data_IF_137172614071
#
_entry.id   IF_137172614071
#
_cell.length_a   1.000
_cell.length_b   1.000
_cell.length_c   1.000
_cell.angle_alpha   90.00
_cell.angle_beta   90.00
_cell.angle_gamma   90.00
#
_symmetry.space_group_name_H-M   'P 1'
#
loop_
_entity.id
_entity.type
_entity.pdbx_description
1 polymer ?
#
# COMPACT_ATOMS: atom_id res chain seq x y z
N UNK A 1 19.33 0.38 0.89
CA UNK A 1 20.33 0.11 0.73
C UNK A 1 20.86 -0.60 1.76
N UNK A 2 20.61 -2.04 1.25
CA UNK A 2 20.61 -3.17 2.56
C UNK A 2 22.74 -3.27 2.35
N UNK A 3 23.66 -3.42 1.35
CA UNK A 3 24.78 -3.48 1.28
C UNK A 3 25.65 -2.53 1.92
N UNK A 4 25.08 -1.37 1.85
CA UNK A 4 25.91 0.18 2.34
C UNK A 4 25.61 -0.38 4.47
N UNK A 5 24.38 -0.92 4.54
CA UNK A 5 23.92 -0.93 6.02
C UNK A 5 24.60 -1.83 6.56
N UNK A 6 24.93 -3.27 5.81
CA UNK A 6 26.05 -4.37 6.14
C UNK A 6 27.03 -4.22 6.47
N UNK A 7 27.85 -3.03 5.76
CA UNK A 7 29.26 -2.24 5.44
C UNK A 7 29.69 -1.57 6.92
N UNK A 8 28.41 -0.72 7.33
CA UNK A 8 28.34 0.22 8.57
C UNK A 8 28.48 -0.21 9.42
N UNK A 9 27.93 -1.75 9.97
CA UNK A 9 28.05 -2.63 11.16
C UNK A 9 29.23 -2.62 11.39
N UNK A 10 29.08 -2.85 13.05
CA UNK A 10 30.69 -3.37 13.55
C UNK A 10 31.24 -4.26 12.78
N UNK A 11 30.18 -5.53 12.60
CA UNK A 11 30.45 -7.10 11.77
C UNK A 11 29.23 -6.96 10.92
N UNK A 12 29.89 -6.57 9.56
CA UNK A 12 29.11 -6.64 8.48
C UNK A 12 28.49 -7.81 7.88
N UNK A 13 29.74 -8.94 8.38
CA UNK A 13 29.11 -10.48 7.64
C UNK A 13 28.41 -11.02 8.39
N UNK A 14 27.99 -11.09 10.13
CA UNK A 14 27.01 -11.39 10.59
C UNK A 14 25.71 -10.61 10.04
N UNK A 15 25.69 -9.37 9.89
CA UNK A 15 24.74 -8.55 9.47
C UNK A 15 23.82 -9.50 8.56
N UNK A 16 24.79 -9.35 7.59
CA UNK A 16 23.74 -10.34 6.30
C UNK A 16 23.88 -11.37 5.92
N UNK A 17 24.54 -12.32 7.27
CA UNK A 17 24.33 -13.75 7.52
C UNK A 17 22.50 -14.00 7.79
N UNK A 18 22.62 -12.86 9.03
CA UNK A 18 21.52 -12.87 9.69
C UNK A 18 19.72 -12.23 8.97
N UNK A 19 19.87 -11.51 7.97
CA UNK A 19 19.25 -10.95 6.77
C UNK A 19 19.12 -12.30 5.91
N UNK A 20 20.29 -12.64 5.47
CA UNK A 20 19.73 -14.02 4.45
C UNK A 20 19.18 -15.58 4.78
N UNK A 21 18.97 -15.62 6.13
CA UNK A 21 19.03 -16.56 7.02
C UNK A 21 17.32 -16.92 6.22
N UNK A 22 16.40 -15.63 5.42
CA UNK A 22 15.18 -15.65 5.29
C UNK A 22 14.94 -15.08 4.41
N UNK A 23 16.01 -14.21 3.16
CA UNK A 23 15.69 -13.30 2.50
C UNK A 23 17.15 -13.48 1.88
N UNK A 24 17.90 -15.19 1.23
CA UNK A 24 19.31 -15.13 0.64
C UNK A 24 18.74 -14.74 -0.88
N UNK A 25 18.18 -14.19 -1.64
CA UNK A 25 18.00 -13.64 -2.83
C UNK A 25 19.22 -12.70 -2.59
N UNK A 26 19.87 -12.07 -3.80
CA UNK A 26 19.79 -10.80 -3.95
C UNK A 26 19.36 -9.55 -4.24
N UNK A 27 17.63 -9.93 -4.87
CA UNK A 27 17.17 -9.36 -4.80
C UNK A 27 16.39 -8.35 -3.46
N UNK A 28 16.42 -9.67 -2.36
CA UNK A 28 16.30 -9.16 -1.04
C UNK A 28 16.84 -8.18 -0.39
N UNK A 29 18.16 -7.80 -1.10
CA UNK A 29 19.61 -6.42 -0.65
C UNK A 29 19.08 -5.24 -1.26
N UNK A 30 17.86 -5.27 -2.43
CA UNK A 30 17.21 -3.93 -3.10
C UNK A 30 15.94 -3.81 -2.55
N UNK A 31 15.17 -4.87 -1.76
CA UNK A 31 13.94 -5.18 -1.53
C UNK A 31 13.66 -3.98 -0.47
N UNK A 32 12.69 -3.21 -0.42
CA UNK A 32 12.50 -2.22 0.58
C UNK A 32 11.44 -2.87 1.72
N UNK A 33 12.17 -3.77 2.01
CA UNK A 33 11.25 -4.63 3.44
C UNK A 33 12.58 -5.51 3.69
N UNK A 34 12.33 -5.75 5.00
CA UNK A 34 12.95 -7.17 5.51
C UNK A 34 11.95 -8.44 6.25
N UNK A 35 12.91 -9.14 6.54
CA UNK A 35 11.61 -10.69 6.96
C UNK A 35 10.75 -10.52 7.86
N UNK A 36 10.90 -9.41 9.00
CA UNK A 36 10.23 -9.13 9.59
C UNK A 36 8.93 -8.98 9.65
N UNK A 37 8.86 -7.97 8.68
CA UNK A 37 7.44 -6.85 8.36
C UNK A 37 6.83 -7.14 7.08
N UNK A 38 8.00 -7.82 6.05
CA UNK A 38 7.48 -8.26 4.72
C UNK A 38 7.38 -6.99 4.21
N UNK A 39 6.31 -7.29 2.89
CA UNK A 39 6.63 -6.45 1.81
C UNK A 39 5.10 -5.33 2.09
N UNK A 40 4.49 -5.76 2.86
CA UNK A 40 3.22 -4.67 3.05
C UNK A 40 2.93 -3.93 4.01
N UNK A 41 4.14 -4.06 5.29
CA UNK A 41 3.68 -3.93 6.40
C UNK A 41 5.45 -3.16 6.87
N UNK A 42 6.17 -3.29 6.04
CA UNK A 42 7.30 -2.12 6.24
C UNK A 42 7.26 -1.03 6.77
N UNK A 43 7.44 -0.64 7.63
CA UNK A 43 6.96 1.03 8.47
C UNK A 43 7.79 2.12 7.64
N UNK A 44 8.92 1.82 7.29
CA UNK A 44 10.10 2.53 6.71
C UNK A 44 9.68 2.53 4.81
N UNK A 45 8.82 1.39 4.90
CA UNK A 45 8.24 1.65 3.30
C UNK A 45 6.92 2.92 2.87
N UNK A 46 6.03 2.52 4.09
CA UNK A 46 4.72 2.92 3.95
C UNK A 46 5.41 3.98 4.35
N UNK A 47 6.37 4.86 4.99
CA UNK A 47 6.54 6.21 5.79
C UNK A 47 7.29 6.67 4.47
N UNK A 48 8.15 6.49 3.23
CA UNK A 48 8.43 6.96 2.15
C UNK A 48 7.22 6.89 1.28
N UNK A 49 6.13 5.78 1.19
CA UNK A 49 5.13 5.95 0.27
C UNK A 49 3.89 7.60 0.95
N UNK A 50 4.00 7.26 2.08
CA UNK A 50 3.20 8.79 2.38
C UNK A 50 3.86 9.96 2.24
N UNK A 51 5.00 10.15 1.94
CA UNK A 51 5.94 11.12 1.62
C UNK A 51 5.90 11.60 0.77
N UNK A 52 6.27 10.57 -0.15
CA UNK A 52 6.01 10.17 -1.93
C UNK A 52 4.29 11.25 -2.28
N UNK A 53 3.30 10.57 -1.20
CA UNK A 53 2.36 10.94 -1.87
C UNK A 53 1.62 12.29 -1.48
N UNK A 54 2.59 13.15 -0.01
CA UNK A 54 2.29 14.02 0.35
C UNK A 54 2.88 15.23 -0.49
N UNK A 55 4.51 14.86 -1.44
CA UNK A 55 4.99 15.74 -2.92
C UNK A 55 3.75 15.50 -3.27
N UNK A 56 3.48 14.95 -3.71
CA UNK A 56 2.46 14.62 -5.08
C UNK A 56 1.18 16.10 -4.89
N UNK A 57 1.12 15.80 -3.92
CA UNK A 57 -0.26 16.55 -3.80
C UNK A 57 0.34 17.80 -3.59
N UNK A 58 1.60 18.43 -2.85
CA UNK A 58 1.93 19.56 -2.82
C UNK A 58 2.35 20.20 -3.88
N UNK A 59 2.84 19.58 -5.27
CA UNK A 59 2.78 19.44 -6.61
C UNK A 59 1.73 20.29 -7.27
N UNK A 60 0.40 19.30 -6.62
CA UNK A 60 -0.88 19.85 -7.41
C UNK A 60 -1.54 21.54 -6.80
N UNK A 61 -0.79 21.32 -5.90
CA UNK A 61 -1.03 22.90 -4.93
C UNK A 61 -1.87 22.29 -3.79
N UNK A 62 -2.44 21.33 -3.35
CA UNK A 62 -2.92 20.68 -2.27
C UNK A 62 -2.25 20.65 -1.02
N UNK A 63 -2.69 21.07 0.08
CA UNK A 63 -1.88 21.09 1.36
C UNK A 63 -1.64 19.75 1.96
N UNK A 64 -0.94 18.76 1.70
CA UNK A 64 -0.65 17.52 2.51
C UNK A 64 -1.51 17.20 4.22
N UNK A 65 -1.61 18.30 4.83
CA UNK A 65 -1.94 18.47 6.02
C UNK A 65 -3.62 18.71 5.86
N UNK A 66 -4.13 19.00 5.19
CA UNK A 66 -5.70 19.33 5.13
C UNK A 66 -6.13 19.09 3.97
N UNK A 67 -5.83 17.53 3.51
CA UNK A 67 -6.32 17.02 2.02
C UNK A 67 -8.02 16.39 2.11
N UNK A 68 -8.55 16.70 3.46
CA UNK A 68 -10.11 16.52 3.76
C UNK A 68 -10.78 17.50 2.84
N UNK A 69 -10.40 18.85 3.29
CA UNK A 69 -10.88 19.86 1.87
C UNK A 69 -10.54 19.82 0.18
N UNK A 70 -9.79 19.33 0.06
CA UNK A 70 -9.49 19.21 -1.07
C UNK A 70 -10.12 17.32 -1.62
N UNK A 71 -10.76 16.70 -0.59
CA UNK A 71 -11.93 15.42 -1.21
C UNK A 71 -13.25 16.07 -1.49
N UNK A 72 -13.11 15.97 -2.98
CA UNK A 72 -14.75 16.05 -3.36
C UNK A 72 -15.75 14.70 -2.80
N UNK A 73 -16.24 15.00 -1.63
CA UNK A 73 -17.46 13.83 -1.40
C UNK A 73 -18.58 14.50 -2.47
N UNK A 74 -18.79 13.45 -3.92
CA UNK A 74 -19.79 13.93 -4.55
C UNK A 74 -20.73 13.42 -3.69
N UNK A 75 -21.79 13.92 -3.16
CA UNK A 75 -23.29 13.67 -2.82
C UNK A 75 -23.60 13.35 -3.72
N UNK A 76 -23.84 11.54 -3.85
CA UNK A 76 -24.84 10.57 -4.49
C UNK A 76 -26.26 10.87 -4.03
N UNK A 77 -27.05 10.36 -5.07
CA UNK A 77 -28.63 10.05 -4.60
C UNK A 77 -28.32 9.00 -4.14
N UNK A 78 -28.53 8.43 -2.76
CA UNK A 78 -28.14 7.09 -2.38
C UNK A 78 -30.08 6.48 -2.64
N UNK A 79 -30.92 7.40 -2.77
CA UNK A 79 -32.55 6.54 -3.44
C UNK A 79 -31.77 5.86 -4.46
N UNK A 80 -31.69 6.76 -5.65
CA UNK A 80 -31.17 6.43 -6.78
C UNK A 80 -30.41 5.13 -7.21
N UNK A 81 -29.80 5.12 -6.53
CA UNK A 81 -28.74 3.78 -6.62
C UNK A 81 -28.94 2.73 -5.89
N UNK A 82 -29.65 2.95 -4.95
CA UNK A 82 -29.87 1.84 -4.07
C UNK A 82 -31.49 1.20 -5.20
N UNK A 83 -32.03 2.02 -5.44
CA UNK A 83 -33.19 1.62 -6.71
C UNK A 83 -32.26 0.52 -8.00
N UNK A 84 -31.37 1.01 -8.32
CA UNK A 84 -30.95 0.36 -9.32
C UNK A 84 -29.85 -0.50 -9.32
N UNK A 85 -29.24 -0.58 -7.89
CA UNK A 85 -28.49 -2.03 -7.38
C UNK A 85 -30.20 -3.25 -7.37
N UNK A 86 -30.75 -2.80 -6.54
CA UNK A 86 -31.77 -3.48 -6.59
C UNK A 86 -32.77 -3.81 -7.66
N UNK A 87 -32.56 -3.28 -8.59
CA UNK A 87 -32.93 -3.95 -10.20
C UNK A 87 -31.72 -4.45 -10.92
N UNK A 88 -30.53 -4.37 -10.58
CA UNK A 88 -30.32 -5.32 -10.76
C UNK A 88 -29.94 -6.59 -10.13
N UNK A 89 -29.77 -6.67 -9.08
CA UNK A 89 -30.28 -7.57 -8.10
C UNK A 89 -31.41 -8.76 -8.27
N UNK A 90 -32.32 -8.32 -8.81
CA UNK A 90 -33.70 -9.10 -9.42
C UNK A 90 -33.17 -9.46 -10.71
N UNK A 91 -32.59 -8.43 -11.57
CA UNK A 91 -32.21 -8.80 -13.08
C UNK A 91 -30.95 -10.13 -13.25
N UNK A 92 -30.07 -10.46 -12.40
CA UNK A 92 -29.17 -11.26 -12.27
C UNK A 92 -29.82 -12.59 -11.15
N UNK A 93 -30.74 -12.78 -10.97
CA UNK A 93 -31.75 -14.14 -10.58
C UNK A 93 -31.89 -13.86 -8.68
N UNK A 94 -31.72 -12.61 -8.78
CA UNK A 94 -31.72 -12.40 -7.18
C UNK A 94 -31.14 -13.62 -6.21
N UNK A 95 -29.47 -13.85 -6.44
CA UNK A 95 -29.10 -14.72 -5.78
C UNK A 95 -27.43 -13.55 -5.09
N UNK A 96 -27.40 -13.99 -3.86
CA UNK A 96 -26.36 -13.25 -2.83
C UNK A 96 -25.10 -13.60 -3.24
N UNK A 97 -24.69 -14.85 -3.94
CA UNK A 97 -23.64 -15.64 -3.96
C UNK A 97 -23.74 -16.14 -5.43
N UNK A 98 -22.74 -15.37 -6.77
CA UNK A 98 -22.20 -15.96 -8.00
C UNK A 98 -21.52 -16.78 -7.97
N UNK A 99 -21.44 -17.98 -8.84
CA UNK A 99 -20.12 -18.80 -8.85
C UNK A 99 -19.01 -17.90 -9.88
N UNK A 100 -17.92 -18.21 -9.22
CA UNK A 100 -16.71 -17.19 -9.77
C UNK A 100 -16.40 -18.03 -11.16
N UNK A 101 -16.35 -18.15 -12.32
CA UNK A 101 -16.00 -18.81 -13.11
C UNK A 101 -14.90 -18.37 -14.10
#
# INVERSE_FOLDING_TARGET
RWHDQFNIGLDPVRAREYHDETLPQESGKVAHFCSMCGPKFCSMKITQEVREYAKDLEARGIDPNNVGDAIEIKMVDVEAEMQAKSAEFKQTGSELYHKVV
#
